data_IF_000848126632
#
_entry.id   IF_000848126632
#
_cell.length_a   1.000
_cell.length_b   1.000
_cell.length_c   1.000
_cell.angle_alpha   90.00
_cell.angle_beta   90.00
_cell.angle_gamma   90.00
#
_symmetry.space_group_name_H-M   'P 1'
#
loop_
_entity.id
_entity.type
_entity.pdbx_description
1 polymer ?
#
# COMPACT_ATOMS: atom_id res chain seq x y z
N UNK A 1 20.66 -10.51 -4.29
CA UNK A 1 19.57 -10.24 -4.58
C UNK A 1 18.07 -9.41 -3.36
N UNK A 2 18.20 -8.31 -3.69
CA UNK A 2 17.50 -7.78 -2.30
C UNK A 2 15.95 -8.14 -2.69
N UNK A 3 14.99 -8.70 -2.03
CA UNK A 3 13.67 -9.58 -2.26
C UNK A 3 12.76 -8.00 -2.70
N UNK A 4 12.08 -7.96 -3.70
CA UNK A 4 11.33 -6.91 -4.08
C UNK A 4 9.95 -7.65 -3.94
N UNK A 5 8.61 -7.30 -3.86
CA UNK A 5 7.41 -7.41 -3.44
C UNK A 5 6.79 -6.89 -5.03
N UNK A 6 6.63 -8.06 -5.91
CA UNK A 6 6.02 -7.47 -7.07
C UNK A 6 4.74 -7.34 -7.23
N UNK A 7 3.69 -6.55 -7.87
CA UNK A 7 2.43 -5.97 -7.40
C UNK A 7 1.62 -7.42 -7.77
N UNK A 8 1.79 -8.14 -8.87
CA UNK A 8 1.38 -9.76 -8.43
C UNK A 8 1.48 -10.41 -7.20
N UNK A 9 2.57 -10.18 -6.63
CA UNK A 9 3.08 -10.83 -5.28
C UNK A 9 1.77 -10.44 -3.97
N UNK A 10 1.66 -9.09 -3.91
CA UNK A 10 0.82 -8.18 -3.44
C UNK A 10 -0.86 -8.85 -3.41
N UNK A 11 -1.03 -8.99 -4.73
CA UNK A 11 -2.26 -9.47 -4.89
C UNK A 11 -3.19 -10.29 -4.59
N UNK A 12 -1.55 -11.17 -4.57
CA UNK A 12 -1.82 -12.97 -4.53
C UNK A 12 -2.05 -13.05 -2.73
N UNK A 13 -0.93 -12.54 -1.62
CA UNK A 13 -0.94 -12.49 -0.55
C UNK A 13 -2.04 -12.00 0.13
N UNK A 14 -2.49 -10.85 -0.37
CA UNK A 14 -3.50 -10.13 -0.20
C UNK A 14 -5.15 -10.33 -0.34
N UNK A 15 -5.18 -11.07 -1.36
CA UNK A 15 -6.39 -11.18 -2.47
C UNK A 15 -6.36 -9.70 -2.61
N UNK A 16 -5.96 -8.44 -2.81
CA UNK A 16 -6.31 -7.31 -3.19
C UNK A 16 -6.69 -6.97 -4.61
N UNK A 17 -7.49 -6.16 -4.66
CA UNK A 17 -7.46 -5.37 -6.19
C UNK A 17 -6.81 -4.26 -6.11
N UNK A 18 -5.87 -4.38 -7.47
CA UNK A 18 -5.06 -3.38 -7.63
C UNK A 18 -5.57 -2.23 -8.71
N UNK A 19 -5.42 -1.00 -7.93
CA UNK A 19 -5.83 -0.23 -9.16
C UNK A 19 -4.72 1.05 -9.42
N UNK A 20 -4.75 1.84 -9.97
CA UNK A 20 -3.60 2.48 -10.67
C UNK A 20 -2.37 1.52 -11.54
N UNK A 21 -1.48 2.20 -11.85
CA UNK A 21 -0.55 1.66 -12.75
C UNK A 21 0.15 0.51 -11.90
N UNK A 22 1.07 -0.56 -12.71
CA UNK A 22 1.52 -1.56 -11.87
C UNK A 22 3.23 -0.94 -11.65
N UNK A 23 3.80 -0.92 -10.68
CA UNK A 23 5.09 -0.69 -10.28
C UNK A 23 6.41 -1.43 -10.93
N UNK A 24 6.75 -1.09 -11.81
CA UNK A 24 7.74 -2.34 -12.44
C UNK A 24 8.81 -2.70 -11.61
N UNK A 25 9.76 -1.90 -10.93
CA UNK A 25 10.49 -1.60 -9.83
C UNK A 25 10.20 -2.54 -8.95
N UNK A 26 9.01 -2.80 -8.59
CA UNK A 26 8.52 -3.71 -7.49
C UNK A 26 8.68 -2.74 -5.81
N UNK A 27 8.23 -3.19 -5.07
CA UNK A 27 8.66 -2.61 -3.45
C UNK A 27 9.68 -3.27 -2.86
N UNK A 28 10.50 -2.22 -2.67
CA UNK A 28 12.10 -2.71 -1.62
C UNK A 28 11.70 -3.71 -0.28
N UNK A 29 9.98 -2.77 0.20
CA UNK A 29 9.95 -3.23 1.45
C UNK A 29 8.98 -2.96 1.89
N UNK A 30 7.76 -3.35 2.91
CA UNK A 30 6.33 -3.23 3.41
C UNK A 30 6.93 -2.39 4.13
N UNK A 31 5.55 -1.25 4.64
CA UNK A 31 5.69 -0.36 5.59
C UNK A 31 4.14 -0.01 6.20
N UNK A 32 4.25 -0.23 7.19
CA UNK A 32 2.92 -0.55 7.85
C UNK A 32 2.58 1.01 8.55
N UNK A 33 3.52 1.71 9.08
CA UNK A 33 3.44 3.10 10.14
C UNK A 33 4.54 4.23 9.44
N UNK A 34 3.51 5.00 9.19
CA UNK A 34 4.10 6.00 8.07
C UNK A 34 5.55 7.23 8.46
N UNK A 35 6.11 6.48 10.07
CA UNK A 35 7.08 6.93 10.67
C UNK A 35 8.48 6.55 10.17
N UNK A 36 8.16 5.19 9.30
CA UNK A 36 8.89 4.58 9.08
C UNK A 36 9.12 4.12 7.62
N UNK A 37 8.40 5.22 6.83
CA UNK A 37 8.09 4.95 5.37
C UNK A 37 9.52 5.23 4.92
N UNK A 38 9.83 4.05 3.76
CA UNK A 38 10.76 4.53 3.00
C UNK A 38 11.27 4.95 1.38
N UNK A 39 11.72 5.54 0.50
CA UNK A 39 11.33 5.91 -0.53
C UNK A 39 10.64 4.12 -1.39
N UNK A 40 9.79 4.48 -1.82
CA UNK A 40 9.67 3.43 -3.14
C UNK A 40 8.55 2.40 -2.28
N UNK A 41 8.55 2.13 -0.91
CA UNK A 41 7.80 0.94 -0.27
C UNK A 41 6.48 0.93 -0.11
N UNK A 42 5.49 -0.26 -0.43
CA UNK A 42 4.67 -0.37 0.08
C UNK A 42 4.09 -0.13 0.96
N UNK A 43 2.89 0.54 1.54
CA UNK A 43 2.57 1.54 2.59
C UNK A 43 0.73 0.51 2.44
N UNK A 44 0.96 -0.05 3.91
CA UNK A 44 -0.11 -0.50 3.94
C UNK A 44 -1.10 -0.05 5.61
N UNK A 45 -2.31 1.15 5.15
CA UNK A 45 -2.99 1.16 6.23
C UNK A 45 -3.74 0.37 6.53
N UNK A 46 -3.29 -0.31 7.91
CA UNK A 46 -3.96 -0.90 8.75
C UNK A 46 -5.45 -0.25 9.43
N UNK A 47 -6.51 -0.57 9.65
CA UNK A 47 -7.33 0.04 10.17
C UNK A 47 -7.32 -0.68 11.77
N UNK A 48 -6.94 0.02 12.66
CA UNK A 48 -6.76 -0.23 14.64
C UNK A 48 -7.71 0.03 14.84
N UNK A 49 -7.83 -0.46 15.84
CA UNK A 49 -8.88 -0.29 16.53
C UNK A 49 -9.75 1.45 17.44
N UNK A 50 -8.44 2.01 17.43
CA UNK A 50 -7.91 3.76 18.39
C UNK A 50 -7.20 4.35 17.06
N UNK A 51 -6.94 3.56 15.81
CA UNK A 51 -6.10 4.37 14.80
C UNK A 51 -6.10 4.29 13.25
N UNK A 52 -6.92 4.79 11.96
CA UNK A 52 -6.73 4.70 10.97
C UNK A 52 -5.88 5.15 10.32
N UNK A 53 -5.01 4.16 9.61
CA UNK A 53 -3.81 4.70 9.20
C UNK A 53 -4.49 4.76 7.46
N UNK A 54 -5.65 4.87 7.20
CA UNK A 54 -6.14 5.21 5.99
C UNK A 54 -6.10 7.05 5.70
N UNK A 55 -5.73 7.55 6.58
CA UNK A 55 -5.47 8.92 6.59
C UNK A 55 -4.41 9.49 6.60
N UNK A 56 -3.75 8.55 6.63
CA UNK A 56 -2.39 8.92 6.35
C UNK A 56 -1.55 8.53 4.91
N UNK A 57 -2.37 8.03 3.94
CA UNK A 57 -2.03 7.50 2.33
C UNK A 57 -1.29 8.42 1.53
N UNK A 58 -1.97 9.36 1.80
CA UNK A 58 -1.36 11.04 1.23
C UNK A 58 -0.49 11.35 1.93
N UNK A 59 -0.04 11.45 3.27
CA UNK A 59 1.11 11.52 3.54
C UNK A 59 2.39 10.47 3.29
N UNK A 60 2.28 9.09 3.04
CA UNK A 60 2.59 8.28 2.21
C UNK A 60 3.23 8.44 1.07
N UNK A 61 2.27 8.83 0.34
CA UNK A 61 2.47 9.38 -1.24
C UNK A 61 3.46 10.38 -1.10
N UNK A 62 3.52 11.67 -0.59
CA UNK A 62 4.15 12.47 -0.48
C UNK A 62 5.94 12.24 0.14
N UNK A 63 5.38 10.99 0.91
CA UNK A 63 7.02 10.73 1.17
C UNK A 63 7.69 9.91 0.54
N UNK A 64 7.08 9.53 -0.70
CA UNK A 64 7.82 8.55 -2.12
C UNK A 64 7.47 7.46 -1.93
N UNK A 65 6.36 6.72 -0.89
CA UNK A 65 5.71 5.27 -1.45
C UNK A 65 5.23 5.19 -2.58
N UNK A 66 5.71 3.88 -3.26
CA UNK A 66 5.12 4.11 -4.56
C UNK A 66 3.88 2.97 -4.50
N UNK A 67 3.01 2.45 -3.55
CA UNK A 67 1.98 2.16 -3.35
C UNK A 67 1.47 1.86 -2.16
N UNK A 68 -0.10 1.85 -1.98
CA UNK A 68 -0.54 1.36 -0.57
C UNK A 68 -1.95 0.58 -0.90
N UNK A 69 -1.50 0.03 0.23
CA UNK A 69 -2.60 -1.34 0.48
C UNK A 69 -3.60 -0.55 1.50
N UNK A 70 -4.97 -0.55 1.15
CA UNK A 70 -6.21 0.03 1.87
C UNK A 70 -7.25 -0.94 1.84
N UNK A 71 -8.03 -0.38 2.48
CA UNK A 71 -9.47 -0.94 2.21
C UNK A 71 -10.64 -1.02 1.39
N UNK A 72 -11.07 -1.76 0.87
CA UNK A 72 -11.92 -1.24 -0.22
C UNK A 72 -13.11 -0.37 0.22
N UNK A 73 -13.42 0.38 -0.59
CA UNK A 73 -14.85 1.08 -0.59
C UNK A 73 -14.47 2.57 -0.02
N UNK A 74 -12.90 2.82 0.38
CA UNK A 74 -12.66 3.92 0.74
C UNK A 74 -12.13 5.24 -0.27
N UNK A 75 -12.78 6.40 -0.04
CA UNK A 75 -12.50 7.70 -0.97
C UNK A 75 -11.04 8.04 -0.80
N UNK A 76 -10.38 7.76 -1.77
CA UNK A 76 -8.53 8.17 -1.79
C UNK A 76 -8.89 9.12 -2.77
N UNK A 77 -7.27 9.85 -2.79
CA UNK A 77 -6.94 10.70 -3.72
C UNK A 77 -6.49 10.60 -4.70
N UNK A 78 -6.89 11.33 -6.01
CA UNK A 78 -6.10 11.45 -6.71
C UNK A 78 -4.85 10.46 -7.35
N UNK A 79 -4.80 8.88 -7.91
CA UNK A 79 -3.51 8.62 -7.81
C UNK A 79 -2.77 8.99 -8.95
N UNK A 80 -1.49 9.16 -8.37
CA UNK A 80 -0.35 10.10 -9.34
C UNK A 80 0.00 8.60 -10.10
N UNK A 81 0.73 9.12 -11.64
CA UNK A 81 1.37 8.11 -12.13
C UNK A 81 2.17 7.67 -11.30
N UNK A 82 2.12 5.98 -11.46
CA UNK A 82 3.79 5.52 -10.71
C UNK A 82 3.43 4.78 -9.18
N UNK A 83 1.65 5.17 -8.57
CA UNK A 83 1.30 4.43 -7.55
C UNK A 83 0.37 3.44 -7.91
N UNK A 84 0.95 2.33 -7.00
CA UNK A 84 -0.08 1.48 -7.29
C UNK A 84 -1.20 1.50 -6.02
N UNK A 85 -2.81 0.74 -6.18
CA UNK A 85 -3.13 1.40 -4.68
C UNK A 85 -3.64 -0.29 -5.04
N UNK A 86 -3.87 -1.21 -3.96
CA UNK A 86 -4.05 -2.36 -3.46
C UNK A 86 -5.51 -2.06 -2.63
N UNK A 87 -6.72 -2.75 -3.14
CA UNK A 87 -7.97 -2.25 -2.16
C UNK A 87 -8.24 -4.12 -1.65
N UNK A 88 -8.15 -3.67 -0.81
CA UNK A 88 -8.81 -5.39 0.50
C UNK A 88 -9.65 -4.90 0.93
N UNK A 89 -10.97 -6.18 0.87
CA UNK A 89 -12.13 -6.32 1.73
C UNK A 89 -11.57 -6.23 3.30
N UNK A 90 -10.59 -6.95 3.75
CA UNK A 90 -10.23 -6.70 5.23
C UNK A 90 -8.07 -6.54 4.91
N UNK A 91 -7.85 -5.26 5.80
CA UNK A 91 -6.49 -4.89 5.64
C UNK A 91 -5.74 -5.83 6.77
N UNK A 92 -6.83 -6.49 8.21
CA UNK A 92 -5.70 -7.27 9.07
C UNK A 92 -5.96 -8.75 8.50
N UNK A 93 -6.25 -9.21 7.07
CA UNK A 93 -6.37 -10.82 7.09
C UNK A 93 -5.50 -10.51 6.12
N UNK A 94 -5.29 -9.66 5.35
CA UNK A 94 -3.89 -9.19 4.42
C UNK A 94 -2.49 -9.53 4.98
N UNK A 95 -2.36 -8.93 6.31
CA UNK A 95 -0.88 -9.45 7.05
C UNK A 95 -0.56 -10.82 7.57
N UNK A 96 -1.59 -11.51 7.28
CA UNK A 96 -1.72 -12.82 7.98
C UNK A 96 -1.40 -13.99 7.15
#
# INVERSE_FOLDING_TARGET
MAARFSDDEVVQATGATRRGEPVAAGFPAVCTDTRSLTPGCLFVALQGERFDAHDFVDGAQRQGAAGAVVKRGRALPALPPGFALYEVDDTLAALG
#
